data_IF_917347315299
#
_entry.id   IF_917347315299
#
_cell.length_a   1.000
_cell.length_b   1.000
_cell.length_c   1.000
_cell.angle_alpha   90.00
_cell.angle_beta   90.00
_cell.angle_gamma   90.00
#
_symmetry.space_group_name_H-M   'P 1'
#
loop_
_entity.id
_entity.type
_entity.pdbx_description
1 polymer ?
#
# COMPACT_ATOMS: atom_id res chain seq x y z
N UNK A 1 9.67 19.20 -5.47
CA UNK A 1 8.30 18.71 -5.97
C UNK A 1 8.55 17.45 -6.12
N UNK A 2 7.85 16.87 -5.33
CA UNK A 2 7.65 15.45 -5.08
C UNK A 2 7.02 14.62 -5.69
N UNK A 3 7.44 13.48 -6.43
CA UNK A 3 5.94 12.41 -7.26
C UNK A 3 6.57 11.27 -6.74
N UNK A 4 5.03 10.69 -6.62
CA UNK A 4 4.55 9.49 -5.44
C UNK A 4 3.84 8.44 -7.12
N UNK A 5 3.69 7.33 -7.00
CA UNK A 5 2.74 6.18 -7.43
C UNK A 5 1.24 5.70 -6.08
N UNK A 6 0.12 5.79 -6.82
CA UNK A 6 -0.87 5.33 -5.75
C UNK A 6 -1.46 4.16 -6.34
N UNK A 7 -1.76 3.04 -5.85
CA UNK A 7 -2.74 1.95 -5.96
C UNK A 7 -4.00 1.78 -4.74
N UNK A 8 -4.85 1.49 -5.78
CA UNK A 8 -6.24 1.30 -4.78
C UNK A 8 -6.13 -0.42 -4.46
N UNK A 9 -5.14 -0.80 -5.46
CA UNK A 9 -5.17 -2.49 -4.68
C UNK A 9 -6.38 -3.13 -5.85
N UNK A 10 -6.74 -2.77 -6.68
CA UNK A 10 -8.26 -3.41 -7.53
C UNK A 10 -7.59 -4.54 -8.30
N UNK A 11 -8.58 -5.74 -8.58
CA UNK A 11 -8.58 -6.73 -8.83
C UNK A 11 -9.37 -7.06 -10.12
N UNK A 12 -8.92 -6.42 -11.31
CA UNK A 12 -9.81 -6.53 -12.66
C UNK A 12 -9.06 -6.83 -13.35
N UNK A 13 -9.93 -7.11 -14.63
CA UNK A 13 -10.00 -7.98 -16.09
C UNK A 13 -8.49 -6.67 -16.79
N UNK A 14 -7.35 -7.98 -17.00
CA UNK A 14 -6.72 -6.89 -17.96
C UNK A 14 -7.51 -6.58 -19.75
N UNK A 15 -7.92 -5.87 -20.32
CA UNK A 15 -8.42 -5.23 -21.16
C UNK A 15 -7.58 -6.21 -22.44
N UNK A 16 -6.32 -6.49 -22.85
CA UNK A 16 -5.71 -6.40 -23.34
C UNK A 16 -5.43 -8.31 -23.65
N UNK A 17 -5.66 -8.47 -22.94
CA UNK A 17 -5.44 -10.44 -22.85
C UNK A 17 -6.57 -10.87 -21.89
N UNK A 18 -7.60 -10.15 -21.25
CA UNK A 18 -8.80 -10.61 -20.63
C UNK A 18 -8.73 -11.45 -19.77
N UNK A 19 -7.21 -11.64 -18.85
CA UNK A 19 -7.24 -12.31 -18.25
C UNK A 19 -7.49 -11.67 -16.71
N UNK A 20 -7.78 -12.17 -15.64
CA UNK A 20 -7.98 -11.38 -13.92
C UNK A 20 -7.19 -12.02 -13.22
N UNK A 21 -5.68 -11.19 -12.58
CA UNK A 21 -5.29 -11.71 -11.73
C UNK A 21 -5.75 -12.10 -10.51
N UNK A 22 -5.16 -13.52 -9.95
CA UNK A 22 -5.53 -13.97 -8.17
C UNK A 22 -5.03 -12.52 -7.36
N UNK A 23 -5.62 -12.74 -6.75
CA UNK A 23 -5.15 -11.76 -5.44
C UNK A 23 -3.69 -11.86 -5.03
N UNK A 24 -3.37 -13.50 -4.70
CA UNK A 24 -1.75 -13.29 -4.49
C UNK A 24 -0.56 -12.34 -5.68
N UNK A 25 -1.21 -12.77 -7.02
CA UNK A 25 -0.63 -12.06 -8.20
C UNK A 25 -0.55 -10.78 -7.68
N UNK A 26 -1.72 -10.02 -7.85
CA UNK A 26 -1.99 -8.61 -7.49
C UNK A 26 -1.09 -8.34 -6.18
N UNK A 27 -1.20 -8.82 -5.16
CA UNK A 27 -0.46 -8.43 -4.14
C UNK A 27 1.65 -8.65 -4.37
N UNK A 28 1.68 -9.27 -4.97
CA UNK A 28 3.30 -10.01 -5.33
C UNK A 28 3.66 -8.36 -6.41
N UNK A 29 2.58 -8.51 -7.36
CA UNK A 29 2.83 -6.99 -8.02
C UNK A 29 2.93 -5.91 -7.60
N UNK A 30 1.85 -5.47 -6.72
CA UNK A 30 1.61 -3.82 -6.00
C UNK A 30 3.59 -4.11 -5.33
N UNK A 31 3.81 -5.24 -4.72
CA UNK A 31 5.32 -5.07 -4.05
C UNK A 31 6.08 -4.81 -5.47
N UNK A 32 6.31 -5.40 -6.48
CA UNK A 32 6.94 -5.21 -7.20
C UNK A 32 7.05 -3.77 -8.15
N UNK A 33 5.66 -3.01 -8.15
CA UNK A 33 5.72 -1.98 -8.83
C UNK A 33 6.17 -0.72 -7.58
N UNK A 34 5.81 -1.03 -5.96
CA UNK A 34 6.60 -0.27 -5.51
C UNK A 34 8.18 -0.43 -5.13
N UNK A 35 9.10 -1.41 -5.87
CA UNK A 35 10.15 -1.61 -5.90
C UNK A 35 10.61 -0.86 -7.54
N UNK A 36 10.39 -0.74 -8.54
CA UNK A 36 10.46 -0.33 -9.42
C UNK A 36 10.15 1.47 -9.84
N UNK A 37 8.86 1.86 -8.74
CA UNK A 37 8.91 3.15 -8.62
C UNK A 37 10.31 4.32 -7.41
N UNK A 38 10.50 3.17 -6.81
CA UNK A 38 11.85 3.52 -6.35
C UNK A 38 13.22 3.77 -7.30
N UNK A 39 13.15 2.71 -8.13
CA UNK A 39 14.14 2.38 -9.02
C UNK A 39 14.16 3.44 -9.57
N UNK A 40 12.80 3.81 -10.42
CA UNK A 40 12.72 4.85 -11.44
C UNK A 40 13.19 6.56 -10.85
N UNK A 41 13.20 6.60 -9.69
CA UNK A 41 13.18 7.65 -8.35
C UNK A 41 12.17 8.32 -8.17
N UNK A 42 11.20 7.68 -7.95
CA UNK A 42 10.06 8.48 -7.57
C UNK A 42 9.45 8.65 -5.81
N UNK A 43 9.69 9.62 -5.13
CA UNK A 43 9.15 9.76 -3.71
C UNK A 43 8.59 9.10 -3.16
N UNK A 44 7.34 8.61 -3.61
CA UNK A 44 6.58 8.04 -2.58
C UNK A 44 5.49 7.32 -3.65
N UNK A 45 5.55 5.80 -2.60
CA UNK A 45 4.53 4.74 -2.96
C UNK A 45 3.70 5.10 -1.81
N UNK A 46 2.10 5.49 -2.59
CA UNK A 46 0.74 5.02 -1.50
C UNK A 46 -0.03 3.57 -1.68
N UNK A 47 -0.67 3.26 -1.15
CA UNK A 47 -1.89 2.67 -1.19
C UNK A 47 -3.26 2.92 -0.50
N UNK A 48 -4.24 2.66 -1.26
CA UNK A 48 -5.78 2.94 -0.54
C UNK A 48 -6.07 1.49 0.32
N UNK A 49 -7.21 1.40 1.19
CA UNK A 49 -7.79 0.14 2.19
C UNK A 49 -8.69 0.43 1.76
N UNK A 50 -9.70 -0.55 0.95
CA UNK A 50 -10.98 -1.28 0.57
C UNK A 50 -11.06 -2.21 0.93
N UNK A 51 -12.13 -3.18 1.66
CA UNK A 51 -12.94 -4.23 2.36
C UNK A 51 -13.63 -5.11 1.32
N UNK A 52 -13.87 -4.52 0.09
CA UNK A 52 -15.09 -5.23 -0.94
C UNK A 52 -14.62 -5.36 -2.11
N UNK A 53 -15.21 -6.74 -2.98
CA UNK A 53 -14.24 -6.77 -4.70
C UNK A 53 -14.92 -5.65 -5.05
N UNK A 54 -14.51 -5.17 -6.46
CA UNK A 54 -12.95 -5.39 -6.90
C UNK A 54 -11.54 -5.28 -5.87
N UNK A 55 -11.60 -5.01 -5.39
CA UNK A 55 -10.14 -4.40 -4.45
C UNK A 55 -9.66 -5.85 -3.85
N UNK A 56 -8.39 -5.87 -3.80
CA UNK A 56 -7.25 -6.63 -2.80
C UNK A 56 -7.84 -7.11 -1.55
N UNK A 57 -8.21 -8.18 -1.16
CA UNK A 57 -8.92 -8.74 0.24
C UNK A 57 -7.39 -9.22 0.60
N UNK A 58 -6.97 -9.25 1.81
CA UNK A 58 -6.92 -8.67 2.71
C UNK A 58 -6.73 -6.84 2.32
N UNK A 59 -7.48 -6.24 2.76
CA UNK A 59 -6.87 -4.80 2.76
C UNK A 59 -6.64 -4.44 4.04
N UNK A 60 -5.23 -4.55 3.86
CA UNK A 60 -4.22 -4.65 5.19
C UNK A 60 -2.41 -3.97 4.60
N UNK A 61 -2.64 -2.27 4.88
CA UNK A 61 -1.83 -1.44 4.45
C UNK A 61 -0.80 -2.00 5.10
N UNK A 62 -0.87 -1.49 6.19
CA UNK A 62 0.63 -1.85 7.78
C UNK A 62 1.53 -3.13 6.97
N UNK A 63 0.57 -4.46 6.93
CA UNK A 63 1.12 -5.26 6.23
C UNK A 63 2.01 -5.56 4.93
N UNK A 64 1.40 -4.77 4.13
CA UNK A 64 1.95 -4.59 3.00
C UNK A 64 3.07 -3.26 2.96
N UNK A 65 2.78 -2.50 3.15
CA UNK A 65 4.07 -1.53 3.51
C UNK A 65 5.15 -1.81 4.09
N UNK A 66 4.91 -2.87 5.66
CA UNK A 66 6.01 -3.70 6.00
C UNK A 66 6.42 -4.65 5.48
N UNK A 67 6.09 -5.60 4.26
CA UNK A 67 6.95 -6.08 3.14
C UNK A 67 7.77 -5.50 2.30
N UNK A 68 7.07 -4.21 2.04
CA UNK A 68 7.58 -3.03 0.94
C UNK A 68 8.94 -2.41 1.82
N UNK A 69 8.87 -1.81 2.73
CA UNK A 69 9.48 -1.10 3.64
C UNK A 69 10.93 -2.89 3.90
N UNK A 70 10.80 -4.09 3.99
CA UNK A 70 11.69 -4.66 4.19
C UNK A 70 12.95 -4.91 2.21
N UNK A 71 12.37 -4.33 1.27
CA UNK A 71 12.43 -4.26 0.20
C UNK A 71 13.48 -3.11 -0.49
N UNK A 72 13.06 -2.25 0.10
CA UNK A 72 13.39 -0.91 0.00
C UNK A 72 14.19 0.15 0.71
N UNK A 73 14.82 0.92 0.58
CA UNK A 73 15.83 2.16 1.15
C UNK A 73 14.96 3.25 1.20
N UNK A 74 14.83 4.00 0.23
CA UNK A 74 14.94 5.80 0.29
C UNK A 74 13.08 5.88 -0.08
N UNK A 75 12.41 5.22 -1.10
CA UNK A 75 10.35 6.07 -0.81
C UNK A 75 10.21 5.83 -0.10
N UNK A 76 9.34 6.60 0.02
CA UNK A 76 7.82 7.27 1.36
C UNK A 76 7.27 6.13 1.32
N UNK A 77 6.92 5.50 2.25
CA UNK A 77 5.52 4.32 2.86
C UNK A 77 4.36 5.30 2.67
N UNK A 78 3.51 5.79 2.02
CA UNK A 78 1.90 6.00 2.37
C UNK A 78 0.97 5.45 2.15
N UNK A 79 -0.11 6.16 3.03
CA UNK A 79 -1.69 5.55 2.39
C UNK A 79 -2.48 6.49 2.53
N UNK A 80 -3.87 5.83 1.48
CA UNK A 80 -4.40 7.08 0.85
C UNK A 80 -5.86 6.61 0.89
N UNK A 81 -6.67 6.30 2.24
CA UNK A 81 -6.55 6.43 2.83
C UNK A 81 -6.22 5.16 3.99
N UNK A 82 -5.72 5.42 5.43
CA UNK A 82 -6.26 4.33 6.45
C UNK A 82 -7.62 4.61 7.11
N UNK A 83 -8.39 3.14 7.34
CA UNK A 83 -9.31 3.81 7.33
C UNK A 83 -10.17 3.73 8.94
N UNK A 84 -10.18 4.69 9.66
CA UNK A 84 -10.34 4.87 11.15
C UNK A 84 -11.69 4.43 11.06
N UNK A 85 -12.73 4.20 10.42
CA UNK A 85 -13.85 3.50 10.63
C UNK A 85 -13.49 2.16 10.74
N UNK A 86 -12.48 1.39 10.14
CA UNK A 86 -13.15 -0.34 10.22
C UNK A 86 -11.61 -0.92 11.15
N UNK A 87 -10.73 0.42 11.49
CA UNK A 87 -9.77 0.01 12.41
C UNK A 87 -9.82 0.25 14.27
N UNK A 88 -9.34 -0.50 15.19
CA UNK A 88 -9.49 0.31 16.10
C UNK A 88 -7.94 1.21 16.57
N UNK A 89 -8.51 2.36 17.14
CA UNK A 89 -7.17 3.76 16.70
C UNK A 89 -5.89 3.03 17.77
N UNK A 90 -6.06 1.84 18.80
CA UNK A 90 -4.91 1.55 18.97
C UNK A 90 -3.77 0.72 17.97
N UNK A 91 -4.56 0.02 17.87
CA UNK A 91 -4.02 -0.99 16.56
C UNK A 91 -3.18 -0.08 15.32
N UNK A 92 -3.92 1.13 14.73
CA UNK A 92 -3.79 2.31 14.08
C UNK A 92 -2.33 2.81 14.66
N UNK A 93 -2.40 3.03 15.77
CA UNK A 93 -0.82 3.51 16.53
C UNK A 93 0.21 2.47 16.55
N UNK A 94 -0.32 1.34 16.72
CA UNK A 94 0.72 0.09 17.13
C UNK A 94 1.19 -0.11 16.14
N UNK A 95 0.75 -0.80 14.81
CA UNK A 95 1.15 -0.89 13.56
C UNK A 95 1.64 -0.11 12.73
N UNK A 96 1.35 0.99 12.81
CA UNK A 96 2.26 2.48 11.70
C UNK A 96 3.42 2.80 13.12
N UNK A 97 3.15 2.81 14.37
CA UNK A 97 4.87 2.60 14.93
C UNK A 97 5.73 1.76 14.27
N UNK A 98 5.50 0.68 14.41
CA UNK A 98 6.42 -0.91 14.03
C UNK A 98 6.59 -0.65 12.43
N UNK A 99 5.90 -0.17 11.85
CA UNK A 99 6.13 0.27 10.18
C UNK A 99 7.24 1.42 10.18
N UNK A 100 7.44 2.59 11.41
CA UNK A 100 8.17 3.83 11.34
C UNK A 100 9.48 3.19 11.54
N UNK A 101 9.19 2.54 12.46
CA UNK A 101 11.14 1.76 12.81
C UNK A 101 11.23 0.69 11.97
N UNK A 102 10.52 0.13 11.37
CA UNK A 102 11.00 -1.06 10.37
C UNK A 102 11.70 -0.52 8.89
N UNK A 103 10.84 0.95 8.35
CA UNK A 103 10.70 1.26 7.62
C UNK A 103 12.42 2.32 7.53
N UNK A 104 12.86 2.54 8.84
CA UNK A 104 13.72 3.58 9.05
C UNK A 104 13.29 4.89 9.14
N UNK A 105 11.81 5.27 9.11
CA UNK A 105 11.58 6.46 9.38
C UNK A 105 11.31 7.05 8.39
N UNK A 106 10.56 6.41 7.10
CA UNK A 106 9.83 6.62 6.04
C UNK A 106 8.30 6.36 5.51
N UNK A 107 7.70 5.91 6.62
CA UNK A 107 6.11 5.83 6.79
C UNK A 107 5.63 7.06 6.99
N UNK A 108 4.62 7.08 6.52
CA UNK A 108 3.65 8.24 6.17
C UNK A 108 2.18 7.71 6.05
N UNK A 109 1.50 8.14 7.14
CA UNK A 109 0.30 7.92 7.42
C UNK A 109 -0.86 9.29 7.00
N UNK A 110 -2.03 8.84 6.33
CA UNK A 110 -2.98 9.26 5.72
C UNK A 110 -4.53 8.67 6.22
N UNK A 111 -4.96 9.29 7.19
CA UNK A 111 -6.27 8.93 7.99
C UNK A 111 -7.57 9.34 7.20
N UNK A 112 -8.29 8.41 7.15
CA UNK A 112 -9.25 8.93 6.78
C UNK A 112 -10.53 8.08 7.06
N UNK A 113 -12.15 8.12 7.01
CA UNK A 113 -13.35 7.86 7.31
C UNK A 113 -13.24 6.61 6.45
N UNK A 114 -13.42 6.28 5.07
CA UNK A 114 -13.65 5.97 3.93
C UNK A 114 -15.01 6.30 3.14
N UNK A 115 -15.48 5.99 2.36
CA UNK A 115 -16.44 5.89 1.70
C UNK A 115 -17.76 5.22 2.47
#
# INVERSE_FOLDING_TARGET
MEFGIFTIGDVTTDPTNGTTPTEHERIRATVTIAKHAEEAGLDVFATGQHHNPPFVAPANPPVLLANIAAQTERIRLSTATTLITTTDPVRIAEDYSYLQHLSGGRADLMMGRGN
#
